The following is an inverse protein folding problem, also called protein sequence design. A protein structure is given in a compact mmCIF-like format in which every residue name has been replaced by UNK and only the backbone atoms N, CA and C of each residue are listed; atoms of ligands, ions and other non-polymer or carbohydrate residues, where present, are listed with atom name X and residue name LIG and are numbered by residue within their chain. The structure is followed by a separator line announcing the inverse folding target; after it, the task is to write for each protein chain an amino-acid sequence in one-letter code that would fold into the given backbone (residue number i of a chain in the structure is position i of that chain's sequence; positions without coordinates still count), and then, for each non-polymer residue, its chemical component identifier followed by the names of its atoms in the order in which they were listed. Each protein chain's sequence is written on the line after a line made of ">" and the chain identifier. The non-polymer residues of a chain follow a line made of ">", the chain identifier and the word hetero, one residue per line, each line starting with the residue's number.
data_IF_656038352602
#
_entry.id   IF_656038352602
#
_cell.length_a   1.000
_cell.length_b   1.000
_cell.length_c   1.000
_cell.angle_alpha   90.00
_cell.angle_beta   90.00
_cell.angle_gamma   90.00
#
_symmetry.space_group_name_H-M   'P 1'
#
loop_
_entity.id
_entity.type
_entity.pdbx_description
1 polymer ?
#
# COMPACT_ATOMS: atom_id res chain seq x y z
N UNK A 1 1.83 2.05 14.66
CA UNK A 1 3.04 0.84 15.41
C UNK A 1 3.18 1.26 16.79
N UNK A 2 2.31 1.24 17.63
CA UNK A 2 3.02 2.08 19.14
C UNK A 2 3.37 1.07 20.43
N UNK A 3 2.93 0.25 20.61
CA UNK A 3 2.99 -0.55 21.42
C UNK A 3 3.19 -2.21 21.16
N UNK A 4 4.08 -2.81 21.18
CA UNK A 4 4.14 -4.44 20.61
C UNK A 4 5.09 -5.48 21.84
N UNK A 5 4.48 -6.75 21.89
CA UNK A 5 4.83 -7.68 22.44
C UNK A 5 6.78 -7.72 21.79
N UNK A 6 7.51 -7.91 23.04
CA UNK A 6 8.91 -8.16 22.99
C UNK A 6 8.72 -10.07 22.69
N UNK A 7 9.51 -9.89 21.07
CA UNK A 7 8.95 -11.88 20.31
C UNK A 7 10.17 -12.37 21.67
N UNK A 8 9.11 -13.65 22.18
CA UNK A 8 10.29 -14.64 23.23
C UNK A 8 9.90 -14.08 24.50
N UNK A 9 9.00 -13.41 24.78
CA UNK A 9 8.94 -12.82 26.04
C UNK A 9 6.99 -12.45 26.13
N UNK A 10 6.30 -12.82 27.30
CA UNK A 10 5.21 -11.77 27.64
C UNK A 10 4.71 -10.39 27.50
N UNK A 11 5.79 -9.72 28.25
CA UNK A 11 5.70 -8.30 28.18
C UNK A 11 5.72 -7.44 26.63
N UNK A 12 5.21 -6.56 27.03
CA UNK A 12 4.70 -5.40 25.97
C UNK A 12 5.86 -4.31 26.13
N UNK A 13 6.00 -4.06 24.99
CA UNK A 13 6.88 -2.75 25.18
C UNK A 13 6.89 -1.64 23.88
N UNK A 14 7.50 -0.01 23.82
CA UNK A 14 7.09 0.78 22.15
C UNK A 14 7.81 -0.41 21.72
N UNK A 15 7.28 -0.57 20.07
CA UNK A 15 8.38 -0.94 18.96
C UNK A 15 8.10 -2.07 19.31
N UNK A 16 7.95 -3.08 20.39
CA UNK A 16 8.55 -4.50 20.63
C UNK A 16 10.04 -4.70 21.11
N UNK A 17 10.32 -3.49 21.70
CA UNK A 17 12.15 -3.14 22.04
C UNK A 17 12.16 -3.44 23.62
N UNK A 18 12.84 -4.10 24.28
CA UNK A 18 13.41 -3.98 25.52
C UNK A 18 13.74 -2.33 26.15
N UNK A 19 13.67 -2.12 26.74
CA UNK A 19 13.29 -0.73 27.61
C UNK A 19 15.03 -0.42 27.51
N UNK A 20 16.24 -1.31 27.91
CA UNK A 20 17.39 -1.17 28.41
C UNK A 20 17.84 -0.64 26.96
N UNK A 21 17.37 -1.04 25.68
CA UNK A 21 18.17 -0.77 24.45
C UNK A 21 16.72 0.50 23.83
N UNK A 22 16.00 0.64 24.11
CA UNK A 22 15.26 2.24 23.59
C UNK A 22 15.67 2.66 24.92
N UNK A 23 16.99 3.12 25.85
CA UNK A 23 17.11 4.02 26.31
C UNK A 23 18.41 4.99 25.76
N UNK A 24 19.08 3.59 25.12
CA UNK A 24 20.29 3.99 24.02
C UNK A 24 19.85 4.71 23.01
N UNK A 25 18.72 4.25 22.07
CA UNK A 25 18.10 5.01 21.02
C UNK A 25 17.74 6.11 20.60
N UNK A 26 18.01 7.09 19.68
CA UNK A 26 16.88 8.23 19.56
C UNK A 26 16.45 7.74 18.43
N UNK A 27 14.67 8.15 18.52
CA UNK A 27 13.66 7.78 18.20
C UNK A 27 13.69 9.18 17.09
N UNK A 28 13.55 9.05 15.84
CA UNK A 28 13.61 9.79 14.94
C UNK A 28 11.73 9.60 14.27
N UNK A 29 11.12 9.99 14.41
CA UNK A 29 9.57 10.48 13.49
C UNK A 29 9.24 10.69 12.53
N UNK A 30 8.61 10.23 11.45
CA UNK A 30 8.23 10.71 10.43
C UNK A 30 6.95 10.64 10.33
N UNK A 31 6.68 12.12 9.54
CA UNK A 31 4.77 12.22 9.65
C UNK A 31 4.42 11.27 7.75
N UNK A 32 2.73 11.13 8.16
CA UNK A 32 2.73 11.03 6.78
C UNK A 32 2.65 11.95 5.90
N UNK A 33 2.76 11.60 4.43
CA UNK A 33 3.10 12.35 3.31
C UNK A 33 1.82 13.18 2.92
N UNK A 34 1.87 14.44 2.34
CA UNK A 34 0.91 15.24 2.06
C UNK A 34 0.67 15.18 0.75
N UNK A 35 -0.39 15.07 -0.10
CA UNK A 35 -1.07 15.22 -1.34
C UNK A 35 0.23 15.23 -2.32
N UNK A 36 0.50 16.60 -2.28
CA UNK A 36 1.79 17.62 -3.33
C UNK A 36 2.95 16.74 -3.00
N UNK A 37 3.12 15.98 -2.27
CA UNK A 37 4.35 15.12 -1.90
C UNK A 37 4.57 14.11 -2.38
N UNK A 38 3.09 13.22 -2.21
CA UNK A 38 2.70 11.95 -2.87
C UNK A 38 3.02 11.87 -4.46
N UNK A 39 2.14 12.79 -5.05
CA UNK A 39 2.29 13.28 -6.38
C UNK A 39 3.49 13.56 -7.04
N UNK A 40 4.85 14.36 -6.34
CA UNK A 40 5.90 14.56 -6.35
C UNK A 40 6.65 13.38 -7.05
N UNK A 41 6.41 12.23 -5.60
CA UNK A 41 7.15 11.05 -5.18
C UNK A 41 6.54 9.98 -6.74
N UNK A 42 5.48 9.94 -6.92
CA UNK A 42 5.19 9.50 -8.04
C UNK A 42 5.47 9.99 -9.56
N UNK A 43 5.53 11.29 -9.78
CA UNK A 43 6.30 12.08 -10.77
C UNK A 43 7.57 11.63 -10.80
N UNK A 44 8.40 11.41 -9.86
CA UNK A 44 10.01 11.17 -9.39
C UNK A 44 9.62 9.65 -9.94
N UNK A 45 8.99 8.63 -9.83
CA UNK A 45 8.80 7.10 -10.07
C UNK A 45 8.75 7.05 -11.33
N UNK A 46 7.48 7.43 -12.30
CA UNK A 46 7.30 7.85 -13.78
C UNK A 46 8.58 7.99 -14.31
N UNK A 47 9.53 9.27 -13.82
CA UNK A 47 10.72 9.33 -14.53
C UNK A 47 11.73 7.98 -14.25
N UNK A 48 11.76 7.55 -13.65
CA UNK A 48 13.09 6.42 -12.70
C UNK A 48 12.42 4.99 -13.90
N UNK A 49 11.29 5.05 -14.00
CA UNK A 49 10.71 3.89 -14.84
C UNK A 49 10.66 4.03 -16.06
N UNK A 50 10.79 4.77 -16.50
CA UNK A 50 10.66 5.94 -18.48
C UNK A 50 9.00 5.52 -18.59
N UNK A 51 8.33 5.78 -17.43
CA UNK A 51 7.08 5.68 -18.00
C UNK A 51 5.96 7.25 -18.49
N UNK A 52 6.21 7.53 -19.35
CA UNK A 52 5.03 8.54 -19.91
C UNK A 52 3.64 8.26 -19.31
N UNK A 53 2.97 9.03 -18.51
CA UNK A 53 1.98 8.92 -18.02
C UNK A 53 1.14 10.03 -18.57
N UNK A 54 -0.43 10.18 -18.36
CA UNK A 54 -1.05 11.87 -18.56
C UNK A 54 -1.27 12.49 -17.22
N UNK A 55 -1.62 13.65 -17.41
CA UNK A 55 -1.66 14.44 -16.08
C UNK A 55 -2.75 14.01 -15.38
N UNK A 56 -4.10 13.38 -15.91
CA UNK A 56 -5.04 13.48 -15.47
C UNK A 56 -5.32 12.33 -15.00
N UNK A 57 -3.91 11.38 -15.51
CA UNK A 57 -3.73 9.88 -15.17
C UNK A 57 -2.91 9.92 -13.41
N UNK A 58 -2.22 10.98 -13.64
CA UNK A 58 -1.31 11.37 -12.61
C UNK A 58 -2.16 11.66 -11.12
N UNK A 59 -3.09 12.95 -11.74
CA UNK A 59 -4.20 12.90 -10.30
C UNK A 59 -4.98 12.11 -9.99
N UNK A 60 -5.72 10.83 -10.87
CA UNK A 60 -6.19 9.63 -10.16
C UNK A 60 -5.56 8.70 -9.25
N UNK A 61 -3.73 8.54 -9.79
CA UNK A 61 -3.22 8.10 -9.02
C UNK A 61 -2.82 8.29 -7.31
N UNK A 62 -2.60 9.38 -7.43
CA UNK A 62 -2.33 10.28 -6.43
C UNK A 62 -3.29 9.61 -4.89
N UNK A 63 -4.64 10.36 -6.02
CA UNK A 63 -6.15 10.11 -5.42
C UNK A 63 -5.98 8.68 -4.68
N UNK A 64 -5.40 7.64 -4.92
CA UNK A 64 -5.25 6.38 -4.84
C UNK A 64 -4.03 5.93 -3.61
N UNK A 65 -3.12 6.88 -3.82
CA UNK A 65 -1.90 6.27 -2.86
C UNK A 65 -2.53 6.85 -1.71
N UNK A 66 -3.48 8.04 -1.76
CA UNK A 66 -3.65 9.04 -0.34
C UNK A 66 -4.30 7.84 0.56
N UNK A 67 -5.39 7.65 -0.38
CA UNK A 67 -6.65 6.57 0.01
C UNK A 67 -5.96 5.35 0.70
N UNK A 68 -4.99 4.52 -0.58
CA UNK A 68 -4.16 3.48 -0.28
C UNK A 68 -3.26 3.26 0.75
N UNK A 69 -2.07 3.43 -0.34
CA UNK A 69 -0.80 2.93 -0.01
C UNK A 69 0.25 3.90 -0.96
N UNK A 70 1.33 4.69 -0.55
CA UNK A 70 2.56 5.01 -1.12
C UNK A 70 2.84 3.39 -2.09
N UNK A 71 3.02 2.76 -1.74
CA UNK A 71 3.36 1.26 -1.89
C UNK A 71 2.46 0.88 -3.05
N UNK A 72 1.55 0.96 -3.21
CA UNK A 72 0.49 -0.07 -4.48
C UNK A 72 0.46 1.13 -4.66
N UNK A 73 0.39 2.35 -5.10
CA UNK A 73 0.35 3.29 -5.90
C UNK A 73 1.88 3.48 -6.86
N UNK A 74 2.95 2.99 -6.30
CA UNK A 74 3.93 2.79 -6.96
C UNK A 74 4.05 1.47 -7.89
N UNK A 75 3.50 0.45 -7.46
CA UNK A 75 3.43 -1.04 -8.12
C UNK A 75 2.11 -0.89 -8.94
N UNK A 76 1.25 0.31 -9.16
CA UNK A 76 0.01 0.39 -9.97
C UNK A 76 0.68 1.04 -11.47
N UNK A 77 1.91 1.78 -11.18
CA UNK A 77 2.66 2.44 -12.60
C UNK A 77 2.84 1.28 -13.21
N UNK A 78 4.12 0.52 -12.74
CA UNK A 78 4.61 -0.32 -14.07
C UNK A 78 3.09 -1.32 -14.75
N UNK A 79 2.54 -1.63 -13.50
CA UNK A 79 1.39 -2.43 -14.50
C UNK A 79 0.37 -1.73 -15.48
N UNK A 80 0.42 -0.59 -15.05
CA UNK A 80 -0.30 0.00 -16.37
C UNK A 80 0.77 0.44 -17.38
N UNK A 81 1.47 0.70 -17.43
CA UNK A 81 2.63 0.81 -18.15
C UNK A 81 2.30 -0.89 -19.18
N UNK A 82 2.24 -1.64 -18.85
CA UNK A 82 2.37 -3.00 -19.17
C UNK A 82 0.86 -3.19 -19.94
N UNK A 83 -0.45 -2.45 -19.52
CA UNK A 83 -1.43 -2.69 -19.93
C UNK A 83 -1.38 -1.36 -21.19
N UNK A 84 -0.84 -0.25 -20.82
CA UNK A 84 -0.60 0.76 -22.16
C UNK A 84 0.16 0.26 -23.22
N UNK A 85 1.31 -0.61 -23.02
CA UNK A 85 2.13 -0.85 -24.04
C UNK A 85 1.13 -1.90 -24.93
N UNK A 86 0.40 -2.80 -24.32
CA UNK A 86 -0.54 -3.94 -24.64
C UNK A 86 -1.62 -3.14 -25.46
N UNK A 87 -2.28 -2.35 -25.46
CA UNK A 87 -3.19 -1.09 -26.27
C UNK A 87 -2.13 -0.69 -27.28
N UNK A 88 -1.18 -0.47 -27.34
CA UNK A 88 0.37 0.08 -28.14
C UNK A 88 -0.18 1.44 -28.10
N UNK A 89 -0.20 2.08 -26.83
CA UNK A 89 -0.18 3.30 -26.33
C UNK A 89 1.25 3.85 -26.15
N UNK A 90 1.15 4.83 -26.17
CA UNK A 90 2.54 5.45 -25.65
C UNK A 90 2.63 6.20 -24.52
N UNK A 91 1.51 6.50 -23.54
CA UNK A 91 1.49 7.04 -22.15
C UNK A 91 0.36 6.32 -22.31
N UNK A 92 0.80 6.18 -20.78
CA UNK A 92 -0.68 6.09 -19.91
C UNK A 92 -1.36 6.72 -19.35
N UNK A 93 -2.77 6.35 -19.72
CA UNK A 93 -4.20 7.06 -19.46
C UNK A 93 -4.52 6.70 -18.20
N UNK A 94 -6.05 6.94 -17.77
CA UNK A 94 -6.76 7.21 -16.55
C UNK A 94 -7.63 5.64 -16.75
N UNK A 95 -7.86 5.43 -17.83
CA UNK A 95 -8.24 4.01 -18.46
C UNK A 95 -7.28 2.55 -18.00
N UNK A 96 -6.12 3.06 -17.93
CA UNK A 96 -5.22 1.74 -18.19
C UNK A 96 -4.93 1.83 -16.22
N UNK A 97 -5.12 2.66 -15.25
CA UNK A 97 -5.31 2.68 -13.97
C UNK A 97 -6.55 2.24 -13.87
N UNK A 98 -7.55 2.83 -13.91
CA UNK A 98 -8.91 1.68 -13.64
C UNK A 98 -8.85 0.67 -13.47
N UNK A 99 -8.22 -0.09 -15.30
CA UNK A 99 -8.17 -1.32 -15.33
C UNK A 99 -7.06 -1.79 -14.72
N UNK A 100 -5.94 -1.51 -13.88
CA UNK A 100 -5.50 -2.39 -13.26
C UNK A 100 -5.72 -2.33 -11.94
N UNK A 101 -6.19 -1.09 -11.25
CA UNK A 101 -6.73 -0.79 -10.10
C UNK A 101 -8.03 -2.17 -9.75
N UNK A 102 -8.73 -2.54 -10.87
CA UNK A 102 -9.82 -3.47 -10.93
C UNK A 102 -8.90 -5.38 -10.98
N UNK A 103 -8.09 -5.39 -11.29
CA UNK A 103 -7.48 -6.38 -11.51
C UNK A 103 -6.53 -6.82 -10.38
N UNK A 104 -5.59 -5.43 -8.86
CA UNK A 104 -5.00 -6.15 -8.22
C UNK A 104 -5.57 -5.22 -7.26
N UNK A 105 -5.85 -6.10 -6.02
CA UNK A 105 -6.97 -5.38 -5.13
C UNK A 105 -5.30 -5.00 -4.14
N UNK A 106 -5.99 -3.87 -3.59
CA UNK A 106 -5.02 -3.69 -2.22
C UNK A 106 -5.15 -4.35 -0.79
N UNK A 107 -4.25 -3.94 -0.04
CA UNK A 107 -4.46 -4.57 1.57
C UNK A 107 -6.01 -4.44 2.07
N UNK A 108 -6.54 -3.61 1.95
CA UNK A 108 -7.42 -2.76 2.98
C UNK A 108 -8.84 -3.87 2.00
N UNK A 109 -8.61 -3.69 0.50
CA UNK A 109 -9.91 -4.74 -0.13
C UNK A 109 -9.60 -5.68 0.09
N UNK A 110 -8.90 -6.61 -0.37
CA UNK A 110 -7.82 -7.68 0.13
C UNK A 110 -8.54 -8.67 1.36
N UNK A 111 -8.14 -7.86 2.40
CA UNK A 111 -9.04 -8.18 3.33
C UNK A 111 -10.56 -7.80 3.69
N UNK A 112 -11.01 -7.41 2.93
CA UNK A 112 -12.51 -7.50 3.33
C UNK A 112 -12.97 -8.32 1.98
N UNK A 113 -12.56 -8.68 0.71
CA UNK A 113 -12.75 -9.89 0.26
C UNK A 113 -12.61 -11.20 0.97
N UNK A 114 -11.88 -11.60 1.61
CA UNK A 114 -11.92 -12.49 2.62
C UNK A 114 -12.21 -12.71 3.84
N UNK A 115 -12.93 -11.68 4.53
CA UNK A 115 -13.98 -11.55 5.34
C UNK A 115 -15.56 -11.75 4.36
N UNK A 116 -15.43 -11.35 3.66
CA UNK A 116 -16.97 -11.70 2.95
C UNK A 116 -17.16 -13.10 2.74
N UNK A 117 -15.83 -13.65 1.51
CA UNK A 117 -16.02 -15.23 1.04
C UNK A 117 -15.76 -16.11 2.73
N UNK A 118 -15.12 -15.32 3.67
CA UNK A 118 -14.86 -16.63 5.03
C UNK A 118 -15.11 -17.94 4.87
N UNK A 119 -16.64 -18.03 4.76
CA UNK A 119 -16.85 -19.48 4.42
C UNK A 119 -16.20 -20.48 3.57
N UNK A 120 -16.33 -19.62 2.33
CA UNK A 120 -15.60 -20.87 1.36
C UNK A 120 -14.28 -20.76 1.91
N UNK A 121 -13.41 -20.28 2.56
CA UNK A 121 -12.08 -20.65 3.07
C UNK A 121 -11.77 -21.54 4.18
N UNK A 122 -10.48 -22.46 4.13
CA UNK A 122 -10.52 -23.49 4.92
C UNK A 122 -10.53 -23.41 6.49
N UNK A 123 -10.25 -22.54 6.39
CA UNK A 123 -9.30 -21.82 7.80
C UNK A 123 -9.98 -20.56 8.72
N UNK A 124 -11.60 -20.75 9.29
CA UNK A 124 -11.64 -19.65 10.07
C UNK A 124 -11.58 -19.55 10.98
N UNK A 125 -10.25 -19.21 12.13
CA UNK A 125 -9.98 -18.74 13.46
C UNK A 125 -11.28 -17.71 13.66
N UNK A 126 -12.71 -17.32 13.62
CA UNK A 126 -13.81 -16.97 14.25
C UNK A 126 -14.72 -17.33 14.46
N UNK A 127 -14.40 -18.93 14.30
CA UNK A 127 -15.57 -19.83 15.11
C UNK A 127 -15.28 -20.77 15.85
N UNK A 128 -14.07 -19.90 17.47
CA UNK A 128 -13.50 -20.32 18.17
C UNK A 128 -13.31 -19.71 19.26
N UNK A 129 -14.59 -18.55 19.46
CA UNK A 129 -14.62 -17.72 20.69
C UNK A 129 -16.37 -17.77 21.03
N UNK A 130 -16.63 -19.01 21.51
CA UNK A 130 -18.06 -18.93 22.34
C UNK A 130 -17.66 -19.67 23.56
N UNK A 131 -17.14 -19.08 24.93
CA UNK A 131 -17.10 -19.55 26.11
C UNK A 131 -17.92 -18.24 26.27
#
# INVERSE_FOLDING_TARGET
>A
RGITRIRGTQYQSPHGIPIDLLDRLLIISTTPYQEKEIKQILTIRCEEEDVEMSDEALIVLTRIGMETSLRYAIQLITTANLVSRKRKGTEVDVDDIKRVYSLFLDESRSTQFLKEYQQEFMFNELGKTSL
#
